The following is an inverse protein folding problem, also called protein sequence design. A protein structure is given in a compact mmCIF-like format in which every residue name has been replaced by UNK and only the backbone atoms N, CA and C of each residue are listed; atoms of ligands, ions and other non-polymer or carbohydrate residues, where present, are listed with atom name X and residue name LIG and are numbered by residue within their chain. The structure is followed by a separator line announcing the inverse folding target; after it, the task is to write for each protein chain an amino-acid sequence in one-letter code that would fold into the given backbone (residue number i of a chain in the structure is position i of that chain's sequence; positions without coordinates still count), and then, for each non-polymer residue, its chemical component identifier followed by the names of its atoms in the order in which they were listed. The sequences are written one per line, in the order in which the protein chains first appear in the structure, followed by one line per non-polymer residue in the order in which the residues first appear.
data_IF_476365352934
#
_entry.id   IF_476365352934
#
_cell.length_a   1.000
_cell.length_b   1.000
_cell.length_c   1.000
_cell.angle_alpha   90.00
_cell.angle_beta   90.00
_cell.angle_gamma   90.00
#
_symmetry.space_group_name_H-M   'P 1'
#
loop_
_entity.id
_entity.type
_entity.pdbx_description
1 polymer ?
#
# COMPACT_ATOMS: atom_id res chain seq x y z
N UNK A 1 4.41 22.56 11.16
CA UNK A 1 5.28 22.01 10.14
C UNK A 1 5.39 20.64 9.37
N UNK A 2 4.35 19.82 9.25
CA UNK A 2 4.57 18.79 8.48
C UNK A 2 3.75 18.79 7.45
N UNK A 3 2.96 19.31 6.88
CA UNK A 3 1.77 19.74 5.99
C UNK A 3 1.88 19.25 4.70
N UNK A 4 3.03 17.61 4.45
CA UNK A 4 2.96 17.15 2.82
C UNK A 4 3.50 15.98 3.84
N UNK A 5 2.97 14.92 3.79
CA UNK A 5 2.79 13.73 3.01
C UNK A 5 2.53 12.88 2.01
N UNK A 6 2.91 13.58 0.94
CA UNK A 6 2.31 13.36 -0.56
C UNK A 6 2.60 12.23 -1.24
N UNK A 7 3.68 11.24 -0.97
CA UNK A 7 4.66 10.58 -1.67
C UNK A 7 3.95 9.11 -1.95
N UNK A 8 3.08 8.49 -1.42
CA UNK A 8 2.44 7.08 -1.25
C UNK A 8 1.21 7.87 -2.38
N UNK A 9 0.33 9.13 -1.68
CA UNK A 9 -0.85 9.66 -2.87
C UNK A 9 -0.82 9.84 -3.92
N UNK A 10 0.25 10.83 -3.91
CA UNK A 10 1.15 10.77 -5.72
C UNK A 10 1.39 9.50 -6.19
N UNK A 11 2.04 9.05 -5.61
CA UNK A 11 2.40 7.24 -6.44
C UNK A 11 0.60 6.83 -6.55
N UNK A 12 -0.10 6.66 -5.90
CA UNK A 12 -1.31 6.27 -6.43
C UNK A 12 -1.99 6.52 -7.17
N UNK A 13 -2.13 8.05 -7.31
CA UNK A 13 -2.89 9.21 -8.16
C UNK A 13 -2.08 8.89 -9.87
N UNK A 14 -1.13 8.86 -9.68
CA UNK A 14 -0.18 8.87 -11.30
C UNK A 14 -0.01 7.78 -11.89
N UNK A 15 -0.25 6.46 -10.86
CA UNK A 15 -0.53 5.10 -11.28
C UNK A 15 -1.93 4.06 -11.86
N UNK A 16 -2.50 4.68 -10.61
CA UNK A 16 -4.15 4.01 -11.28
C UNK A 16 -4.67 4.15 -12.95
N UNK A 17 -4.73 5.58 -13.34
CA UNK A 17 -4.73 5.73 -15.05
C UNK A 17 -4.28 4.90 -15.63
N UNK A 18 -2.56 4.95 -15.22
CA UNK A 18 -2.27 3.78 -16.12
C UNK A 18 -2.29 2.14 -15.75
N UNK A 19 -2.68 1.92 -14.94
CA UNK A 19 -3.50 0.46 -14.39
C UNK A 19 -3.44 -0.73 -15.90
N UNK A 20 -2.60 -1.68 -15.41
CA UNK A 20 -2.86 -2.72 -16.58
C UNK A 20 -3.63 -3.77 -15.80
N UNK A 21 -3.78 -5.03 -16.92
CA UNK A 21 -4.72 -5.85 -16.45
C UNK A 21 -3.19 -6.87 -14.94
N UNK A 22 -2.19 -7.07 -15.71
CA UNK A 22 -1.03 -7.05 -15.09
C UNK A 22 -1.00 -7.35 -13.89
N UNK A 23 -0.52 -5.62 -13.56
CA UNK A 23 -0.56 -4.76 -12.20
C UNK A 23 -2.02 -5.31 -11.30
N UNK A 24 -3.23 -5.63 -12.22
CA UNK A 24 -3.62 -6.10 -11.15
C UNK A 24 -3.84 -7.40 -10.81
N UNK A 25 -3.48 -8.13 -11.11
CA UNK A 25 -3.04 -9.20 -10.93
C UNK A 25 -2.39 -9.46 -9.92
N UNK A 26 -0.78 -8.87 -10.35
CA UNK A 26 -0.26 -8.63 -9.03
C UNK A 26 -0.09 -8.01 -8.06
N UNK A 27 -1.40 -7.05 -7.93
CA UNK A 27 -2.03 -6.54 -6.53
C UNK A 27 -3.16 -7.76 -5.89
N UNK A 28 -3.33 -8.60 -6.46
CA UNK A 28 -4.60 -9.36 -6.34
C UNK A 28 -3.67 -10.52 -5.72
N UNK A 29 -2.44 -10.89 -6.17
CA UNK A 29 -1.85 -12.20 -5.93
C UNK A 29 -0.79 -12.07 -4.50
N UNK A 30 -0.49 -10.64 -4.41
CA UNK A 30 -0.15 -9.55 -3.01
C UNK A 30 -0.90 -9.59 -2.15
N UNK A 31 -2.44 -9.22 -2.49
CA UNK A 31 -3.14 -9.42 -1.22
C UNK A 31 -3.38 -10.71 -0.74
N UNK A 32 -3.91 -11.86 -1.55
CA UNK A 32 -3.87 -13.08 -1.19
C UNK A 32 -2.74 -13.88 -0.50
N UNK A 33 -1.35 -13.57 -0.69
CA UNK A 33 -0.29 -13.95 0.08
C UNK A 33 -0.34 -13.02 1.62
N UNK A 34 -0.48 -12.21 1.52
CA UNK A 34 -0.92 -11.33 2.51
C UNK A 34 -2.13 -11.81 3.78
N UNK A 35 -2.78 -12.43 3.11
CA UNK A 35 -3.97 -12.96 3.39
C UNK A 35 -3.38 -14.45 4.09
N UNK A 36 -2.74 -14.93 3.45
CA UNK A 36 -2.04 -16.46 3.75
C UNK A 36 -1.01 -16.11 4.96
N UNK A 37 -0.34 -15.14 5.31
CA UNK A 37 0.59 -15.02 5.49
C UNK A 37 -0.09 -14.52 7.47
N UNK A 38 -1.32 -13.67 6.63
CA UNK A 38 -1.87 -13.47 8.42
C UNK A 38 -2.75 -14.31 9.63
N UNK A 39 -2.64 -15.72 8.32
CA UNK A 39 -4.13 -16.58 8.63
C UNK A 39 -2.94 -17.62 9.21
N UNK A 40 -1.07 -17.35 8.94
CA UNK A 40 0.04 -18.30 9.66
C UNK A 40 0.66 -17.53 10.70
N UNK A 41 -0.10 -16.07 11.16
CA UNK A 41 0.58 -15.40 12.39
C UNK A 41 1.91 -15.15 11.67
N UNK A 42 2.46 -14.70 10.47
CA UNK A 42 3.70 -14.43 9.77
C UNK A 42 3.50 -12.94 10.07
N UNK A 43 3.92 -12.70 10.64
CA UNK A 43 4.04 -10.92 10.54
C UNK A 43 5.49 -10.29 9.28
N UNK A 44 6.50 -11.21 9.38
CA UNK A 44 7.30 -10.96 8.42
C UNK A 44 6.93 -11.21 6.69
N UNK A 45 6.38 -12.49 6.45
CA UNK A 45 5.74 -12.64 5.20
C UNK A 45 4.76 -11.94 5.25
N UNK A 46 3.78 -11.19 6.04
CA UNK A 46 2.64 -10.12 5.86
C UNK A 46 3.15 -8.91 5.01
N UNK A 47 4.39 -8.43 5.67
CA UNK A 47 5.27 -7.65 5.43
C UNK A 47 5.51 -7.35 4.27
N UNK A 48 6.48 -8.33 4.03
CA UNK A 48 6.69 -8.26 2.31
C UNK A 48 5.77 -8.87 1.14
N UNK A 49 4.65 -9.24 1.14
CA UNK A 49 3.62 -9.23 0.97
C UNK A 49 2.93 -7.95 0.42
N UNK A 50 2.90 -6.97 1.52
CA UNK A 50 2.46 -5.49 1.98
C UNK A 50 3.47 -5.04 1.10
N UNK A 51 4.68 -4.85 1.15
CA UNK A 51 5.34 -4.61 0.31
C UNK A 51 5.29 -4.97 -1.56
N UNK A 52 5.54 -6.37 -1.95
CA UNK A 52 4.86 -6.00 -3.42
C UNK A 52 3.72 -5.58 -3.46
N UNK A 53 2.99 -5.67 -2.99
CA UNK A 53 1.22 -4.73 -2.83
C UNK A 53 1.73 -3.23 -3.74
N UNK A 54 2.11 -2.34 -2.26
CA UNK A 54 2.46 -1.35 -3.04
C UNK A 54 3.78 -0.51 -4.04
N UNK A 55 4.41 -1.60 -3.89
CA UNK A 55 5.79 -1.59 -5.62
C UNK A 55 4.93 -1.59 -6.73
N UNK A 56 3.98 -2.08 -6.46
CA UNK A 56 3.12 -2.20 -8.28
C UNK A 56 2.46 -0.10 -8.36
N UNK A 57 2.20 0.17 -7.61
CA UNK A 57 1.99 1.39 -7.60
C UNK A 57 3.42 2.58 -7.89
N UNK A 58 4.12 2.23 -6.95
CA UNK A 58 5.21 2.96 -7.19
C UNK A 58 6.34 2.89 -8.25
N UNK A 59 6.39 1.53 -9.03
CA UNK A 59 6.80 1.15 -10.24
C UNK A 59 6.11 1.89 -11.44
N UNK A 60 4.50 2.06 -11.49
CA UNK A 60 3.75 2.22 -12.26
C UNK A 60 3.60 3.52 -12.68
N UNK A 61 3.67 4.62 -11.36
CA UNK A 61 3.81 5.92 -11.45
C UNK A 61 4.87 6.80 -12.48
N UNK A 62 6.07 5.79 -12.71
CA UNK A 62 7.13 6.23 -13.50
C UNK A 62 8.18 7.17 -13.51
N UNK A 63 7.86 7.69 -11.58
CA UNK A 63 8.49 8.15 -11.23
C UNK A 63 9.91 8.05 -10.43
N UNK A 64 10.86 8.02 -10.81
CA UNK A 64 12.10 7.90 -9.92
C UNK A 64 12.44 8.53 -8.41
N UNK A 65 11.70 9.37 -8.80
CA UNK A 65 12.27 10.76 -7.63
C UNK A 65 11.16 10.46 -6.69
N UNK A 66 9.92 10.36 -7.11
CA UNK A 66 8.90 9.29 -6.26
C UNK A 66 9.22 8.05 -5.42
N UNK A 67 9.31 7.22 -6.21
CA UNK A 67 10.33 5.61 -5.94
C UNK A 67 11.74 6.06 -4.87
N UNK A 68 12.68 6.95 -5.29
CA UNK A 68 13.85 6.80 -4.12
C UNK A 68 13.02 7.71 -3.10
N UNK A 69 12.28 8.33 -3.34
CA UNK A 69 11.98 9.13 -2.34
C UNK A 69 10.48 8.29 -0.89
N UNK A 70 10.02 7.29 -1.86
CA UNK A 70 9.40 6.33 -0.59
C UNK A 70 10.30 5.18 0.04
N UNK A 71 11.12 4.96 -1.34
CA UNK A 71 12.04 3.69 -0.42
C UNK A 71 13.39 4.52 1.19
N UNK A 72 12.93 5.83 0.84
CA UNK A 72 14.05 6.52 2.11
C UNK A 72 13.07 6.61 3.49
N UNK A 73 11.55 6.91 3.27
CA UNK A 73 10.50 6.71 4.05
C UNK A 73 10.26 5.53 4.87
N UNK A 74 10.06 4.17 3.67
CA UNK A 74 9.77 3.10 4.20
C UNK A 74 10.12 2.36 5.51
N UNK A 75 11.25 2.63 5.39
CA UNK A 75 12.40 2.26 7.01
C UNK A 75 11.55 2.80 8.22
N UNK A 76 10.97 3.72 8.44
CA UNK A 76 10.52 4.95 9.34
C UNK A 76 9.37 3.92 9.61
N UNK A 77 8.36 3.72 8.74
CA UNK A 77 7.27 3.05 9.34
C UNK A 77 7.16 1.85 9.68
N UNK A 78 8.26 0.76 8.93
CA UNK A 78 8.12 -0.53 9.53
C UNK A 78 7.69 -0.90 10.31
N UNK A 79 8.47 -0.42 11.93
CA UNK A 79 7.92 -1.24 12.58
C UNK A 79 6.68 -0.55 13.19
N UNK A 80 6.07 0.39 13.01
CA UNK A 80 4.27 0.06 13.01
C UNK A 80 3.51 -0.46 12.29
N UNK A 81 4.16 -1.12 10.74
CA UNK A 81 3.45 -1.87 9.93
C UNK A 81 3.82 -3.59 10.68
N UNK A 82 4.85 -3.99 10.74
CA UNK A 82 5.20 -4.96 12.09
C UNK A 82 4.08 -5.35 13.17
N UNK A 83 4.24 -4.53 13.90
CA UNK A 83 3.06 -4.47 14.96
C UNK A 83 2.00 -4.45 15.02
N UNK A 84 1.35 -3.81 13.62
CA UNK A 84 0.06 -3.72 13.50
C UNK A 84 -0.33 -5.14 13.03
N UNK A 85 0.39 -5.78 11.44
CA UNK A 85 0.83 -7.62 11.31
C UNK A 85 0.52 -8.55 12.19
N UNK A 86 1.47 -8.04 13.58
CA UNK A 86 1.11 -8.85 14.49
C UNK A 86 -0.04 -8.64 15.54
N UNK A 87 -0.88 -7.82 14.96
CA UNK A 87 -2.19 -7.94 15.92
C UNK A 87 -3.60 -8.41 14.88
N UNK A 88 -4.52 -8.53 15.63
CA UNK A 88 -5.70 -8.20 14.94
C UNK A 88 -6.46 -7.22 13.97
N UNK A 89 -5.56 -6.52 14.27
CA UNK A 89 -5.95 -5.07 13.74
C UNK A 89 -5.28 -5.39 11.96
N UNK A 90 -4.28 -6.37 11.71
CA UNK A 90 -4.22 -6.25 10.36
C UNK A 90 -5.44 -6.94 9.21
N UNK A 91 -6.44 -7.70 9.56
CA UNK A 91 -7.77 -7.75 8.45
C UNK A 91 -8.14 -6.21 7.91
N UNK A 92 -8.11 -5.42 9.05
CA UNK A 92 -8.05 -4.06 8.09
C UNK A 92 -7.19 -3.25 7.00
N UNK A 93 -6.28 -4.02 6.87
CA UNK A 93 -5.37 -3.86 5.86
C UNK A 93 -6.04 -4.78 4.71
N UNK A 94 -6.21 -6.01 4.74
CA UNK A 94 -7.09 -6.87 3.55
C UNK A 94 -8.06 -5.92 3.01
N UNK A 95 -8.93 -5.50 3.81
CA UNK A 95 -10.16 -4.52 3.29
C UNK A 95 -9.96 -3.69 2.53
N UNK A 96 -9.00 -2.67 2.70
CA UNK A 96 -7.92 -1.60 2.54
C UNK A 96 -7.36 -1.81 1.15
N UNK A 97 -6.56 -2.72 1.04
CA UNK A 97 -5.94 -3.45 -0.55
C UNK A 97 -7.19 -3.88 -1.47
N UNK A 98 -8.20 -4.45 -0.94
CA UNK A 98 -9.43 -4.56 -1.67
C UNK A 98 -9.81 -3.33 -2.58
N UNK A 99 -10.33 -1.94 -1.57
CA UNK A 99 -10.50 -0.81 -2.26
C UNK A 99 -9.64 -0.14 -3.00
N UNK A 100 -8.03 -0.71 -2.62
CA UNK A 100 -7.43 0.01 -3.65
C UNK A 100 -7.16 -0.20 -4.94
N UNK A 101 -7.10 -1.82 -4.77
CA UNK A 101 -7.68 -2.52 -6.15
C UNK A 101 -8.56 -2.22 -7.14
N UNK A 102 -9.97 -1.95 -6.36
CA UNK A 102 -11.45 -1.44 -7.25
C UNK A 102 -11.02 -0.29 -7.85
N UNK A 103 -10.56 0.80 -6.78
CA UNK A 103 -10.19 2.08 -7.21
C UNK A 103 -9.22 2.00 -8.78
N UNK A 104 -8.27 1.50 -8.47
CA UNK A 104 -7.16 1.07 -9.98
C UNK A 104 -7.80 0.38 -11.05
N UNK A 105 -8.65 -0.26 -10.66
CA UNK A 105 -9.75 -0.90 -11.53
C UNK A 105 -10.62 0.16 -12.69
N UNK A 106 -10.97 0.99 -11.71
CA UNK A 106 -11.88 1.99 -12.41
C UNK A 106 -10.83 3.29 -12.45
N UNK A 107 -10.09 3.25 -12.65
CA UNK A 107 -8.44 3.81 -13.15
C UNK A 107 -9.15 5.44 -12.36
N UNK A 108 -9.77 5.85 -11.71
CA UNK A 108 -9.68 7.08 -10.54
C UNK A 108 -8.51 7.41 -9.81
N UNK A 109 -7.73 7.77 -10.66
CA UNK A 109 -6.09 8.11 -9.19
C UNK A 109 -6.53 9.21 -8.40
N UNK A 110 -8.06 10.46 -8.33
CA UNK A 110 -7.60 11.11 -7.36
C UNK A 110 -8.42 10.17 -6.00
N UNK A 111 -9.56 8.67 -6.23
CA UNK A 111 -9.84 7.99 -5.98
C UNK A 111 -8.59 7.54 -4.84
N UNK A 112 -7.66 7.01 -5.67
CA UNK A 112 -6.52 5.85 -5.06
C UNK A 112 -5.91 6.77 -4.54
N UNK A 113 -5.71 8.30 -4.81
CA UNK A 113 -4.63 9.04 -3.95
C UNK A 113 -5.45 9.07 -2.41
N UNK A 114 -6.96 9.53 -2.56
CA UNK A 114 -7.38 9.28 -1.26
C UNK A 114 -7.37 7.81 -0.37
N UNK A 115 -7.46 6.79 -0.87
CA UNK A 115 -7.78 5.56 -0.21
C UNK A 115 -6.53 5.30 0.21
N UNK A 116 -5.28 5.45 -0.29
CA UNK A 116 -4.01 5.73 0.58
C UNK A 116 -3.38 6.64 1.48
N UNK A 117 -4.22 8.02 1.13
CA UNK A 117 -4.14 8.82 2.31
C UNK A 117 -4.59 8.30 3.85
N UNK A 118 -6.05 7.52 3.61
CA UNK A 118 -6.85 7.50 4.21
C UNK A 118 -6.39 5.54 5.45
N UNK A 119 -5.25 5.38 4.63
CA UNK A 119 -4.54 4.47 5.05
C UNK A 119 -3.59 4.76 5.37
N UNK A 120 -3.00 5.65 5.20
CA UNK A 120 -1.25 6.21 6.01
C UNK A 120 -1.97 7.39 7.59
N UNK A 121 -2.90 7.65 7.63
CA UNK A 121 -3.98 8.21 8.58
C UNK A 121 -4.01 7.22 10.06
N UNK A 122 -4.45 6.14 9.17
CA UNK A 122 -5.15 5.19 10.33
C UNK A 122 -3.42 4.34 10.73
N UNK A 123 -2.82 3.92 10.40
CA UNK A 123 -1.07 3.58 10.44
C UNK A 123 -1.01 4.53 11.89
N UNK A 124 -0.31 5.70 11.21
CA UNK A 124 0.06 6.55 12.24
C UNK A 124 -1.05 7.34 13.46
N UNK A 125 -2.33 6.51 13.74
CA UNK A 125 -3.11 6.98 14.83
C UNK A 125 -3.04 6.10 15.56
N UNK A 126 -1.81 4.88 15.45
CA UNK A 126 -1.72 3.53 16.12
C UNK A 126 -0.53 4.08 17.05
N UNK A 127 0.32 4.74 16.52
CA UNK A 127 1.32 5.41 17.54
C UNK A 127 0.21 5.83 18.96
#
# INVERSE_FOLDING_TARGET
MWKARPRPTLAARLAAPETTADDLAAMRAANEAFIQALDANDAVAALAADDRFHAVAVHRCGDSAIEATIGRFTPVVRRLEHQRFASPAARHSVARHQQIIETCEQRDGPLAARRVDEAWCTLLREL
#
